data_IF_845020819241
#
_entry.id   IF_845020819241
#
_cell.length_a   1.000
_cell.length_b   1.000
_cell.length_c   1.000
_cell.angle_alpha   90.00
_cell.angle_beta   90.00
_cell.angle_gamma   90.00
#
_symmetry.space_group_name_H-M   'P 1'
#
loop_
_entity.id
_entity.type
_entity.pdbx_description
1 polymer ?
#
# COMPACT_ATOMS: atom_id res chain seq x y z
N UNK A 1 15.46 -9.54 17.23
CA UNK A 1 14.71 -10.94 16.18
C UNK A 1 14.35 -10.53 14.43
N UNK A 2 14.16 -9.48 14.17
CA UNK A 2 14.00 -9.59 12.16
C UNK A 2 15.63 -9.52 11.48
N UNK A 3 16.28 -9.14 12.33
CA UNK A 3 17.73 -8.88 12.05
C UNK A 3 18.66 -10.67 12.11
N UNK A 4 18.01 -11.21 12.84
CA UNK A 4 18.51 -12.95 12.65
C UNK A 4 17.91 -13.83 12.19
N UNK A 5 16.96 -13.17 11.18
CA UNK A 5 16.63 -13.74 9.55
C UNK A 5 16.98 -13.71 8.61
N UNK A 6 16.94 -14.48 7.70
CA UNK A 6 17.40 -14.63 6.49
C UNK A 6 16.27 -13.33 5.25
N UNK A 7 17.24 -12.90 3.76
CA UNK A 7 16.58 -12.24 3.55
C UNK A 7 15.50 -12.35 2.58
N UNK A 8 14.28 -11.49 2.92
CA UNK A 8 12.69 -12.05 2.47
C UNK A 8 12.06 -12.65 3.64
N UNK A 9 12.75 -12.81 4.45
CA UNK A 9 11.86 -13.43 5.89
C UNK A 9 11.44 -11.67 6.92
N UNK A 10 10.04 -12.11 7.33
CA UNK A 10 9.40 -11.06 8.07
C UNK A 10 9.21 -11.58 9.69
N UNK A 11 9.32 -11.27 10.46
CA UNK A 11 9.21 -11.80 11.99
C UNK A 11 8.02 -10.67 12.26
N UNK A 12 6.70 -11.27 12.38
CA UNK A 12 5.77 -10.52 13.57
C UNK A 12 5.84 -11.12 14.62
N UNK A 13 5.67 -10.09 15.79
CA UNK A 13 5.38 -10.17 16.70
C UNK A 13 4.02 -9.64 17.70
N UNK A 14 2.84 -10.42 18.11
CA UNK A 14 1.76 -9.84 18.09
C UNK A 14 1.52 -10.12 20.23
N UNK A 15 1.19 -9.15 20.71
CA UNK A 15 0.38 -9.38 22.33
C UNK A 15 -0.81 -9.32 22.02
N UNK A 16 -1.62 -10.66 22.48
CA UNK A 16 -3.20 -10.49 21.96
C UNK A 16 -3.49 -10.12 23.60
N UNK A 17 -3.85 -9.08 24.30
CA UNK A 17 -3.70 -9.33 25.80
C UNK A 17 -5.11 -8.30 26.13
N UNK A 18 -5.69 -8.72 27.25
CA UNK A 18 -6.48 -7.54 27.89
C UNK A 18 -6.50 -6.56 28.89
N UNK A 19 -5.21 -6.06 28.58
CA UNK A 19 -4.86 -4.96 29.16
C UNK A 19 -5.09 -3.35 28.04
N UNK A 20 -5.43 -1.94 29.13
CA UNK A 20 -5.65 -1.24 28.38
C UNK A 20 -5.25 -0.74 27.40
N UNK A 21 -3.86 -1.21 26.97
CA UNK A 21 -3.23 -0.77 25.65
C UNK A 21 -4.10 -1.55 24.66
N UNK A 22 -5.09 -2.31 24.66
CA UNK A 22 -5.66 -3.41 23.53
C UNK A 22 -4.58 -4.15 22.61
N UNK A 23 -3.36 -4.77 23.34
CA UNK A 23 -3.01 -5.53 22.30
C UNK A 23 -1.69 -4.25 21.57
N UNK A 24 -0.74 -5.40 21.43
CA UNK A 24 0.61 -4.39 20.08
C UNK A 24 1.05 -5.61 19.20
N UNK A 25 0.98 -4.99 17.97
CA UNK A 25 1.64 -5.54 16.79
C UNK A 25 2.54 -5.32 16.06
N UNK A 26 3.78 -5.71 16.42
CA UNK A 26 4.87 -5.11 15.79
C UNK A 26 5.57 -6.15 14.52
N UNK A 27 5.70 -5.69 13.00
CA UNK A 27 6.45 -6.74 12.00
C UNK A 27 7.83 -5.88 11.95
N UNK A 28 8.77 -6.59 11.47
CA UNK A 28 10.53 -6.70 11.22
C UNK A 28 10.91 -7.41 10.09
N UNK A 29 11.73 -7.04 9.51
CA UNK A 29 12.34 -7.84 8.36
C UNK A 29 13.37 -8.05 8.50
N UNK A 30 14.76 -8.70 7.97
CA UNK A 30 15.99 -8.44 7.71
C UNK A 30 16.51 -7.95 7.56
N UNK A 31 15.96 -6.65 7.11
CA UNK A 31 16.78 -5.63 6.25
C UNK A 31 16.73 -4.09 7.51
N UNK A 32 16.10 -4.46 8.49
CA UNK A 32 15.58 -3.36 9.24
C UNK A 32 14.41 -2.48 9.12
N UNK A 33 13.15 -2.71 7.94
CA UNK A 33 12.06 -2.07 8.20
C UNK A 33 11.33 -2.81 9.47
N UNK A 34 10.56 -1.77 10.19
CA UNK A 34 10.02 -1.99 11.22
C UNK A 34 8.41 -0.84 11.43
N UNK A 35 7.73 -1.64 11.89
CA UNK A 35 6.58 -1.09 11.67
C UNK A 35 5.44 -1.74 12.79
N UNK A 36 5.00 -0.61 13.78
CA UNK A 36 4.38 -1.38 15.17
C UNK A 36 3.26 -0.73 15.41
N UNK A 37 1.72 -1.39 16.03
CA UNK A 37 0.67 -0.51 16.38
C UNK A 37 0.33 -0.88 17.80
N UNK A 38 -0.39 0.01 18.27
CA UNK A 38 -1.35 -0.45 19.56
C UNK A 38 -2.62 -0.50 19.32
N UNK A 39 -3.23 -1.55 20.08
CA UNK A 39 -5.24 -1.30 19.77
C UNK A 39 -5.62 -0.06 19.93
N UNK A 40 -4.94 0.54 21.93
CA UNK A 40 -5.49 1.95 22.21
C UNK A 40 -4.36 2.62 22.60
N UNK A 41 -3.64 3.53 21.65
CA UNK A 41 -2.45 4.57 21.69
C UNK A 41 -2.17 5.56 22.74
N UNK A 42 -3.64 5.80 23.73
CA UNK A 42 -4.25 6.58 24.70
C UNK A 42 -4.81 5.93 26.11
N UNK A 43 -3.75 4.88 26.07
CA UNK A 43 -4.02 4.00 27.55
C UNK A 43 -3.04 4.99 28.44
N UNK A 44 -2.94 4.68 29.66
CA UNK A 44 -2.55 5.37 30.67
C UNK A 44 -2.65 4.75 31.82
N UNK A 45 -1.95 3.34 32.00
CA UNK A 45 -2.24 2.84 33.44
C UNK A 45 -1.33 3.91 34.17
N UNK A 46 -1.71 3.75 35.25
CA UNK A 46 -0.61 4.06 36.68
C UNK A 46 0.06 3.54 36.91
N UNK A 47 1.39 4.43 37.62
CA UNK A 47 2.89 4.46 37.53
C UNK A 47 2.78 3.17 38.44
N UNK A 48 3.99 2.33 38.57
CA UNK A 48 4.29 1.63 39.13
C UNK A 48 4.73 2.16 40.73
N UNK A 49 4.73 2.03 41.65
CA UNK A 49 5.58 1.95 42.92
C UNK A 49 6.79 2.61 43.19
N UNK A 50 7.27 2.37 42.31
CA UNK A 50 9.03 2.79 41.73
C UNK A 50 8.84 4.21 41.07
N UNK A 51 7.48 4.57 40.93
CA UNK A 51 7.43 6.09 39.51
C UNK A 51 7.80 5.29 38.41
N UNK A 52 8.44 4.38 38.10
CA UNK A 52 8.09 3.79 36.54
C UNK A 52 6.95 3.87 35.64
N UNK A 53 6.41 3.34 34.55
CA UNK A 53 5.42 2.80 33.66
C UNK A 53 5.47 1.46 33.98
N UNK A 54 3.84 1.16 34.17
CA UNK A 54 3.50 -0.27 33.99
C UNK A 54 3.10 -0.88 32.97
N UNK A 55 4.14 -1.46 32.42
CA UNK A 55 4.04 -1.74 31.32
C UNK A 55 3.11 -2.55 31.03
N UNK A 56 3.63 -3.67 32.07
CA UNK A 56 2.99 -5.23 32.81
C UNK A 56 1.43 -5.13 32.27
N UNK A 57 0.86 -4.05 33.41
CA UNK A 57 -0.69 -3.45 33.16
C UNK A 57 -0.63 -3.30 32.38
N UNK A 58 -0.05 -2.28 32.09
CA UNK A 58 -0.62 -1.75 30.18
C UNK A 58 -1.06 -3.11 29.08
N UNK A 59 -0.02 -4.31 29.51
CA UNK A 59 -0.22 -4.97 28.37
C UNK A 59 -1.61 -5.85 28.47
N UNK A 60 -1.62 -6.33 30.09
CA UNK A 60 -2.10 -7.41 30.93
C UNK A 60 -1.70 -8.70 30.36
N UNK A 61 -2.94 -9.97 30.26
CA UNK A 61 -2.80 -11.03 30.51
C UNK A 61 -3.14 -11.77 29.26
N UNK A 62 -2.66 -12.31 27.97
CA UNK A 62 -2.96 -13.01 27.30
C UNK A 62 -2.48 -14.59 26.44
N UNK A 63 -1.97 -13.85 25.28
CA UNK A 63 -0.62 -14.95 24.30
C UNK A 63 0.05 -13.74 23.52
N UNK A 64 1.27 -14.20 23.47
CA UNK A 64 2.45 -14.09 23.05
C UNK A 64 2.56 -14.56 21.89
N UNK A 65 1.91 -14.18 20.58
CA UNK A 65 2.64 -15.15 19.33
C UNK A 65 3.10 -14.30 18.29
N UNK A 66 4.41 -15.45 17.81
CA UNK A 66 5.50 -14.69 16.99
C UNK A 66 5.13 -15.70 15.57
N UNK A 67 4.52 -14.81 14.59
CA UNK A 67 4.90 -14.88 12.97
C UNK A 67 5.97 -15.30 12.51
N UNK A 68 6.40 -16.33 11.41
CA UNK A 68 7.46 -16.21 10.90
C UNK A 68 7.03 -16.56 9.69
N UNK A 69 7.09 -15.34 8.22
CA UNK A 69 6.77 -15.69 7.10
C UNK A 69 7.55 -15.18 5.91
N UNK A 70 7.48 -15.82 4.53
CA UNK A 70 8.35 -15.65 3.60
C UNK A 70 7.48 -14.36 2.77
N UNK A 71 8.31 -13.87 1.70
CA UNK A 71 8.23 -13.08 1.23
C UNK A 71 7.15 -14.04 -0.31
N UNK A 72 7.88 -15.15 -0.04
CA UNK A 72 7.25 -16.60 -0.87
C UNK A 72 6.19 -17.12 -0.60
N UNK A 73 5.21 -17.01 -1.52
CA UNK A 73 3.87 -17.99 -1.20
C UNK A 73 3.62 -19.58 -1.08
N UNK A 74 5.40 -20.30 -1.59
CA UNK A 74 5.01 -21.43 -1.44
C UNK A 74 5.51 -21.85 0.02
N UNK A 75 5.86 -20.75 0.76
CA UNK A 75 6.48 -21.58 2.09
C UNK A 75 5.31 -21.26 3.14
N UNK A 76 4.84 -21.71 3.63
CA UNK A 76 3.98 -21.65 5.00
C UNK A 76 4.55 -21.17 5.94
N UNK A 77 3.55 -20.17 7.10
CA UNK A 77 4.29 -19.26 7.54
C UNK A 77 4.42 -20.29 9.17
N UNK A 78 5.75 -19.91 9.69
CA UNK A 78 5.56 -20.83 11.04
C UNK A 78 5.09 -19.55 11.99
N UNK A 79 4.19 -20.35 13.19
CA UNK A 79 3.76 -19.78 14.00
C UNK A 79 3.90 -20.11 15.58
N UNK A 80 4.91 -19.46 16.41
CA UNK A 80 4.64 -19.92 17.85
C UNK A 80 4.45 -18.90 18.61
N UNK A 81 3.41 -19.93 19.81
CA UNK A 81 2.58 -18.80 21.17
C UNK A 81 3.24 -19.81 22.69
N UNK A 82 2.82 -18.50 23.24
CA UNK A 82 2.97 -18.51 24.70
C UNK A 82 1.96 -17.94 25.59
N UNK A 83 2.00 -18.18 26.76
CA UNK A 83 1.11 -17.72 27.31
C UNK A 83 2.07 -16.19 28.17
N UNK A 84 1.63 -15.26 28.31
CA UNK A 84 1.58 -13.43 28.29
C UNK A 84 1.90 -14.20 29.94
N UNK A 85 3.07 -13.46 30.63
CA UNK A 85 3.36 -14.17 32.12
C UNK A 85 3.48 -12.98 32.95
N UNK A 86 4.14 -11.57 32.36
CA UNK A 86 4.21 -10.47 33.10
C UNK A 86 4.13 -9.22 32.66
N UNK A 87 3.71 -9.27 31.01
CA UNK A 87 3.61 -8.20 30.24
C UNK A 87 4.64 -7.26 30.09
N UNK A 88 6.14 -7.29 30.62
CA UNK A 88 6.91 -7.01 30.31
C UNK A 88 7.53 -7.99 29.06
N UNK A 89 7.28 -6.57 28.43
CA UNK A 89 7.65 -7.13 26.88
C UNK A 89 9.18 -7.92 26.43
N UNK A 90 10.14 -7.77 27.07
CA UNK A 90 11.49 -8.62 27.22
C UNK A 90 11.13 -9.59 27.41
N UNK A 91 10.86 -9.88 29.11
CA UNK A 91 10.67 -11.22 29.91
C UNK A 91 9.84 -12.19 29.20
N UNK A 92 8.73 -11.85 28.94
CA UNK A 92 7.76 -12.54 27.34
C UNK A 92 8.30 -13.07 26.30
N UNK A 93 8.99 -12.08 25.84
CA UNK A 93 9.59 -12.56 24.57
C UNK A 93 11.29 -13.47 24.75
N UNK A 94 11.73 -13.04 26.16
CA UNK A 94 13.13 -14.18 26.55
C UNK A 94 12.58 -15.47 26.64
N UNK A 95 11.04 -15.21 27.42
CA UNK A 95 10.49 -16.81 27.56
C UNK A 95 10.17 -17.60 26.35
N UNK A 96 9.33 -16.58 25.25
CA UNK A 96 8.87 -17.33 23.84
C UNK A 96 10.20 -17.73 23.37
N UNK A 97 11.33 -17.24 23.14
CA UNK A 97 12.73 -17.59 22.65
C UNK A 97 12.87 -19.10 23.19
N UNK A 98 12.88 -19.15 24.80
CA UNK A 98 12.94 -20.37 25.34
C UNK A 98 12.26 -21.56 24.99
N UNK A 99 10.88 -20.73 25.42
CA UNK A 99 9.96 -22.27 25.46
C UNK A 99 9.80 -22.73 23.89
N UNK A 100 9.58 -21.67 22.61
CA UNK A 100 9.44 -21.80 21.50
C UNK A 100 10.17 -22.21 20.67
N UNK A 101 11.47 -21.52 20.25
CA UNK A 101 12.63 -21.73 20.20
C UNK A 101 13.89 -22.27 20.45
N UNK A 102 13.79 -22.99 21.64
CA UNK A 102 14.53 -23.97 21.71
C UNK A 102 15.87 -22.59 22.03
N UNK A 103 16.23 -21.80 22.08
CA UNK A 103 16.94 -21.07 22.49
C UNK A 103 17.41 -20.18 23.63
N UNK A 104 18.41 -20.36 24.31
CA UNK A 104 18.82 -19.55 25.26
C UNK A 104 18.89 -18.25 25.11
N UNK A 105 18.60 -17.37 25.53
CA UNK A 105 18.46 -15.68 25.30
C UNK A 105 18.17 -14.82 26.18
N UNK A 106 18.86 -13.94 26.07
CA UNK A 106 18.85 -12.97 27.08
C UNK A 106 18.25 -11.55 26.37
N UNK A 107 17.54 -11.20 26.90
CA UNK A 107 16.90 -9.89 26.34
C UNK A 107 16.45 -8.36 27.10
N UNK A 108 17.07 -7.43 27.28
CA UNK A 108 17.30 -6.41 27.81
C UNK A 108 16.35 -5.34 26.76
N UNK A 109 15.55 -4.40 27.14
CA UNK A 109 14.87 -3.48 26.43
C UNK A 109 14.09 -2.29 27.55
N UNK A 110 15.08 -1.34 27.01
CA UNK A 110 14.34 0.22 27.50
C UNK A 110 13.82 1.31 27.01
N UNK A 111 12.89 1.92 27.17
CA UNK A 111 12.71 3.27 26.33
C UNK A 111 12.20 4.47 27.73
N UNK A 112 13.46 5.95 27.28
CA UNK A 112 13.07 6.72 28.01
C UNK A 112 12.11 7.77 27.54
N UNK A 113 10.92 8.21 28.30
CA UNK A 113 10.20 8.81 27.69
C UNK A 113 9.95 10.39 28.87
N UNK A 114 9.81 11.34 27.55
CA UNK A 114 10.09 12.84 28.71
C UNK A 114 8.83 12.95 29.25
N UNK A 115 8.80 14.45 29.82
CA UNK A 115 7.25 14.93 30.28
C UNK A 115 6.71 15.43 29.39
N UNK A 116 6.74 15.63 28.37
CA UNK A 116 6.34 16.23 26.92
C UNK A 116 5.54 14.82 25.92
N UNK A 117 5.82 13.82 26.48
CA UNK A 117 6.19 12.07 25.89
C UNK A 117 6.65 12.16 24.80
N UNK A 118 7.86 13.36 24.04
CA UNK A 118 8.51 12.51 23.40
C UNK A 118 9.67 12.01 23.76
N UNK A 119 9.87 10.62 22.88
CA UNK A 119 10.79 9.77 23.21
C UNK A 119 12.42 10.29 23.72
N UNK A 120 12.90 10.32 24.39
CA UNK A 120 14.84 10.62 24.42
C UNK A 120 15.57 9.71 24.15
N UNK A 121 15.09 8.48 24.56
CA UNK A 121 16.17 6.90 24.05
C UNK A 121 15.12 5.88 24.08
N UNK A 122 15.42 5.16 23.25
CA UNK A 122 15.08 3.68 22.83
C UNK A 122 16.11 2.78 22.25
N UNK A 123 15.95 1.87 23.40
CA UNK A 123 17.22 0.59 22.94
C UNK A 123 16.90 -0.63 23.60
N UNK A 124 18.08 -1.40 23.00
CA UNK A 124 18.27 -2.88 24.11
C UNK A 124 19.33 -3.76 23.14
N UNK A 125 19.38 -4.76 23.79
CA UNK A 125 20.21 -5.94 23.32
C UNK A 125 19.24 -6.99 23.38
N UNK A 126 19.73 -8.18 22.66
CA UNK A 126 19.34 -9.49 21.80
C UNK A 126 20.52 -10.27 21.96
N UNK A 127 20.75 -11.68 23.38
CA UNK A 127 22.38 -11.91 23.15
C UNK A 127 21.81 -13.64 22.86
N UNK A 128 21.70 -14.17 22.07
CA UNK A 128 21.67 -15.95 22.07
C UNK A 128 23.12 -16.66 22.58
N UNK A 129 22.56 -17.51 23.39
CA UNK A 129 23.69 -18.59 23.63
C UNK A 129 23.35 -20.00 22.78
N UNK A 130 24.46 -20.01 21.63
CA UNK A 130 24.83 -20.97 20.98
C UNK A 130 24.96 -22.48 21.69
N UNK A 131 24.42 -23.16 21.11
CA UNK A 131 24.86 -25.24 21.59
C UNK A 131 26.37 -25.41 21.90
N UNK A 132 26.32 -25.84 22.48
CA UNK A 132 27.96 -26.17 22.95
C UNK A 132 28.86 -24.64 23.93
N UNK A 133 27.91 -24.12 24.45
CA UNK A 133 28.83 -22.90 24.92
C UNK A 133 29.41 -23.66 26.43
N UNK A 134 30.11 -23.38 26.91
CA UNK A 134 30.84 -23.54 28.25
C UNK A 134 30.03 -23.19 29.22
N UNK A 135 29.60 -23.66 30.72
CA UNK A 135 29.05 -23.23 31.55
C UNK A 135 29.68 -21.90 31.98
N UNK A 136 31.29 -21.90 32.02
CA UNK A 136 32.07 -20.76 33.01
C UNK A 136 31.58 -19.50 31.76
N UNK A 137 31.48 -19.56 30.57
CA UNK A 137 30.70 -18.50 29.14
C UNK A 137 29.44 -18.00 29.87
N UNK A 138 28.17 -18.99 30.16
CA UNK A 138 27.37 -18.69 30.63
C UNK A 138 27.29 -17.54 31.68
N UNK A 139 28.10 -18.45 32.71
CA UNK A 139 27.87 -17.60 34.15
C UNK A 139 28.84 -16.28 33.91
N UNK A 140 30.15 -16.28 33.27
CA UNK A 140 30.76 -14.77 33.04
C UNK A 140 29.69 -13.71 31.98
N UNK A 141 28.88 -14.29 31.38
CA UNK A 141 27.36 -13.50 30.49
C UNK A 141 26.14 -12.84 31.47
N UNK A 142 25.92 -13.77 32.51
CA UNK A 142 24.91 -13.48 33.19
C UNK A 142 25.42 -12.14 34.61
N UNK A 143 26.52 -12.61 34.84
CA UNK A 143 27.25 -11.77 35.54
C UNK A 143 27.86 -10.28 35.09
N UNK A 144 28.29 -10.30 33.75
CA UNK A 144 28.19 -8.94 32.83
C UNK A 144 26.83 -8.55 32.91
N UNK A 145 25.79 -9.24 32.74
CA UNK A 145 24.51 -8.87 32.17
C UNK A 145 23.96 -8.15 33.73
N UNK A 146 24.01 -8.75 34.76
CA UNK A 146 23.71 -8.07 35.98
C UNK A 146 24.28 -6.81 36.26
N UNK A 147 25.54 -6.87 36.30
CA UNK A 147 26.42 -5.75 36.63
C UNK A 147 25.98 -4.60 36.00
N UNK A 148 25.90 -4.67 34.67
CA UNK A 148 25.47 -3.78 33.79
C UNK A 148 24.35 -2.62 33.84
N UNK A 149 23.43 -3.11 34.45
CA UNK A 149 21.98 -2.72 34.96
C UNK A 149 21.53 -2.42 34.00
N UNK A 150 20.41 -1.37 33.83
CA UNK A 150 19.25 -1.11 32.92
C UNK A 150 19.61 -1.07 31.99
N UNK A 151 19.17 -0.87 30.89
CA UNK A 151 19.43 -0.60 29.31
C UNK A 151 18.71 1.46 29.34
N UNK A 152 18.10 1.55 29.73
CA UNK A 152 17.70 3.02 30.31
C UNK A 152 18.92 3.44 30.61
N UNK A 153 19.64 3.83 31.57
CA UNK A 153 20.71 3.97 32.40
C UNK A 153 21.89 3.82 31.42
N UNK A 154 21.96 3.21 30.53
CA UNK A 154 23.06 2.76 29.50
C UNK A 154 22.78 3.62 28.37
N UNK A 155 21.49 3.82 28.06
CA UNK A 155 21.10 5.04 26.77
C UNK A 155 20.77 6.70 27.17
N UNK A 156 20.32 6.61 28.99
CA UNK A 156 21.05 8.13 29.36
C UNK A 156 22.61 8.36 29.54
N UNK A 157 23.42 7.02 29.59
CA UNK A 157 24.83 7.45 29.83
C UNK A 157 25.56 8.04 27.85
N UNK A 158 24.42 8.17 26.90
CA UNK A 158 24.61 7.91 26.01
C UNK A 158 25.83 6.75 25.24
N UNK A 159 25.90 5.94 25.74
CA UNK A 159 26.14 4.35 24.91
C UNK A 159 25.86 4.36 23.71
N UNK A 160 26.90 3.37 22.85
CA UNK A 160 25.98 3.45 21.49
C UNK A 160 26.05 1.80 21.52
N UNK A 161 25.22 0.98 20.62
CA UNK A 161 25.25 -0.23 20.27
C UNK A 161 26.61 -1.36 20.36
N UNK A 162 27.46 -0.68 19.89
CA UNK A 162 28.65 -0.91 20.52
C UNK A 162 29.27 -1.18 21.86
N UNK A 163 29.29 -0.16 22.51
CA UNK A 163 29.90 0.34 23.72
C UNK A 163 28.48 -0.59 24.30
N UNK A 164 27.55 -0.91 24.21
CA UNK A 164 26.69 -1.65 25.15
C UNK A 164 27.07 -3.41 25.12
N UNK A 165 27.66 -3.84 23.78
CA UNK A 165 28.09 -5.22 23.29
C UNK A 165 28.99 -5.23 24.09
N UNK A 166 30.25 -4.75 24.01
CA UNK A 166 31.61 -4.68 24.25
C UNK A 166 31.56 -4.73 25.85
N UNK A 167 30.45 -3.98 27.03
CA UNK A 167 30.38 -3.72 28.00
C UNK A 167 29.80 -5.37 28.58
N UNK A 168 28.91 -5.84 27.96
CA UNK A 168 28.22 -7.44 27.96
C UNK A 168 29.06 -8.63 27.70
N UNK A 169 29.62 -8.46 26.81
CA UNK A 169 30.70 -9.71 26.60
C UNK A 169 32.30 -9.41 26.77
N UNK A 170 32.31 -8.37 27.69
CA UNK A 170 33.34 -8.16 28.32
C UNK A 170 33.96 -9.58 28.94
N UNK A 171 35.65 -9.92 28.45
CA UNK A 171 35.94 -11.11 28.87
C UNK A 171 36.01 -12.46 27.97
N UNK A 172 34.54 -12.50 26.96
CA UNK A 172 34.04 -13.78 26.78
C UNK A 172 34.50 -13.54 24.94
N UNK A 173 35.67 -12.68 24.35
CA UNK A 173 35.98 -12.62 23.19
C UNK A 173 35.17 -12.29 22.21
N UNK A 174 35.97 -11.06 20.97
CA UNK A 174 35.20 -10.81 20.06
C UNK A 174 35.36 -9.62 19.81
N UNK A 175 35.87 -8.95 18.74
CA UNK A 175 36.20 -7.22 18.84
C UNK A 175 35.47 -7.15 17.44
N UNK A 176 34.70 -8.11 16.61
CA UNK A 176 34.40 -7.57 15.39
C UNK A 176 32.93 -7.07 15.44
N UNK A 177 32.88 -6.26 15.27
CA UNK A 177 32.04 -4.92 14.89
C UNK A 177 31.03 -5.13 13.80
N UNK A 178 30.23 -6.26 13.98
CA UNK A 178 30.04 -7.54 12.95
C UNK A 178 28.59 -6.32 12.15
N UNK A 179 27.56 -7.24 10.98
CA UNK A 179 26.94 -6.23 10.52
C UNK A 179 26.03 -5.19 11.08
N UNK A 180 26.37 -3.93 10.64
CA UNK A 180 25.50 -3.09 11.02
C UNK A 180 24.26 -2.61 10.08
N UNK A 181 22.96 -2.16 10.79
CA UNK A 181 22.24 -2.26 10.07
C UNK A 181 21.27 -1.33 11.15
N UNK A 182 20.60 -0.18 10.09
CA UNK A 182 20.02 1.23 10.56
C UNK A 182 18.78 0.75 10.53
N UNK A 183 17.44 0.61 11.90
CA UNK A 183 16.23 0.46 11.30
C UNK A 183 15.54 1.46 10.85
N UNK A 184 14.46 1.35 9.87
CA UNK A 184 14.05 2.46 9.25
C UNK A 184 12.56 2.06 9.52
N UNK A 185 11.26 2.76 9.83
CA UNK A 185 9.82 2.73 9.64
C UNK A 185 9.29 2.27 8.42
N UNK A 186 8.88 0.97 8.19
CA UNK A 186 8.08 0.47 6.94
C UNK A 186 7.96 -0.84 6.82
N UNK A 187 7.38 -0.90 5.75
CA UNK A 187 7.10 0.22 4.57
C UNK A 187 5.73 0.59 4.54
N UNK A 188 5.41 1.88 4.76
CA UNK A 188 4.65 2.67 4.84
C UNK A 188 5.00 3.85 3.64
N UNK A 189 5.76 3.87 2.81
CA UNK A 189 6.19 4.75 1.76
C UNK A 189 4.60 5.14 0.60
N UNK A 190 4.54 6.63 0.61
CA UNK A 190 3.43 7.03 0.18
C UNK A 190 2.70 6.41 -1.02
N UNK A 191 3.69 5.41 -2.27
CA UNK A 191 3.76 4.84 -3.29
C UNK A 191 2.89 3.58 -2.77
N UNK A 192 3.95 2.72 -2.04
CA UNK A 192 3.95 1.50 -1.60
C UNK A 192 2.27 1.19 -0.43
N UNK A 193 2.33 2.16 -0.14
CA UNK A 193 0.93 2.41 0.91
C UNK A 193 -0.76 2.57 0.04
N UNK A 194 0.21 3.55 -0.43
CA UNK A 194 -1.31 3.94 -2.07
C UNK A 194 -2.16 2.50 -3.01
N UNK A 195 -0.64 1.85 -3.41
CA UNK A 195 -1.15 0.54 -4.32
C UNK A 195 -1.81 -0.29 -3.23
N UNK A 196 -1.11 -0.43 -1.61
CA UNK A 196 -1.62 -1.77 -1.00
C UNK A 196 -3.38 -0.86 -0.21
N UNK A 197 -3.73 0.37 -0.19
CA UNK A 197 -4.98 0.71 0.05
C UNK A 197 -6.09 0.64 -1.47
N UNK A 198 -5.61 0.82 -2.41
CA UNK A 198 -6.14 0.38 -3.55
C UNK A 198 -6.70 -0.92 -3.69
N UNK A 199 -5.81 -1.61 -3.63
CA UNK A 199 -6.25 -2.91 -3.65
C UNK A 199 -7.22 -3.68 -1.99
N UNK A 200 -6.96 -2.83 -1.18
CA UNK A 200 -7.99 -3.21 -0.19
C UNK A 200 -9.38 -2.39 -0.56
N UNK A 201 -9.48 -1.72 -1.36
CA UNK A 201 -10.66 -1.09 -1.73
C UNK A 201 -10.91 -1.82 -2.16
N UNK A 202 -10.59 -2.44 -3.52
CA UNK A 202 -10.83 -3.37 -4.60
C UNK A 202 -11.27 -4.55 -4.27
N UNK A 203 -11.48 -5.37 -3.12
CA UNK A 203 -11.66 -6.13 -2.50
C UNK A 203 -13.01 -5.94 -2.07
N UNK A 204 -13.69 -5.09 -1.56
CA UNK A 204 -15.09 -4.78 -1.52
C UNK A 204 -15.74 -4.66 -2.72
N UNK A 205 -15.33 -4.91 -3.59
CA UNK A 205 -16.39 -5.17 -4.92
C UNK A 205 -16.85 -3.84 -4.95
N UNK A 206 -17.21 -3.90 -6.77
CA UNK A 206 -17.76 -2.87 -7.35
C UNK A 206 -18.79 -2.34 -7.01
N UNK A 207 -19.77 -3.36 -6.41
CA UNK A 207 -21.47 -3.07 -5.64
C UNK A 207 -20.89 -1.88 -4.66
N UNK A 208 -20.08 -2.50 -3.41
CA UNK A 208 -20.13 -2.00 -2.12
C UNK A 208 -19.53 -0.24 -2.48
N UNK A 209 -18.55 -0.46 -3.39
CA UNK A 209 -17.49 1.17 -3.82
C UNK A 209 -18.89 1.64 -4.16
N UNK A 210 -19.47 1.47 -5.11
CA UNK A 210 -20.67 2.18 -5.61
C UNK A 210 -21.38 2.70 -4.54
N UNK A 211 -21.64 1.93 -3.66
CA UNK A 211 -22.44 2.35 -2.87
C UNK A 211 -22.10 3.46 -1.71
N UNK A 212 -20.72 3.26 -1.14
CA UNK A 212 -20.06 4.17 -0.39
C UNK A 212 -19.78 5.71 -1.44
N UNK A 213 -19.24 5.42 -2.64
CA UNK A 213 -19.14 6.58 -3.35
C UNK A 213 -20.55 7.33 -3.37
N UNK A 214 -21.95 6.81 -3.46
CA UNK A 214 -22.84 7.45 -3.60
C UNK A 214 -23.52 8.06 -2.80
N UNK A 215 -23.26 7.07 -1.48
CA UNK A 215 -23.67 8.07 -0.08
C UNK A 215 -22.62 9.34 0.30
N UNK A 216 -21.50 8.97 0.09
CA UNK A 216 -19.93 9.58 1.28
C UNK A 216 -19.45 10.69 -0.15
N UNK A 217 -19.86 10.32 -1.34
CA UNK A 217 -18.90 10.74 -2.60
C UNK A 217 -17.24 10.78 -2.88
N UNK A 218 -17.03 10.08 -1.48
CA UNK A 218 -15.33 9.57 -1.60
C UNK A 218 -15.46 8.42 -0.69
N UNK A 219 -13.90 7.03 -0.38
CA UNK A 219 -13.86 6.48 0.18
C UNK A 219 -12.29 6.86 0.82
N UNK A 220 -12.61 6.51 2.23
CA UNK A 220 -11.44 6.68 3.08
C UNK A 220 -10.82 5.70 3.37
N UNK A 221 -9.34 5.45 3.17
CA UNK A 221 -8.77 4.38 3.80
C UNK A 221 -7.37 5.18 4.85
N UNK A 222 -7.36 4.42 6.17
CA UNK A 222 -6.36 4.54 7.08
C UNK A 222 -5.27 3.38 7.31
N UNK A 223 -4.19 3.68 6.99
CA UNK A 223 -3.46 2.47 7.40
C UNK A 223 -3.44 2.37 9.08
N UNK A 224 -3.30 1.10 9.73
CA UNK A 224 -3.57 1.04 10.96
C UNK A 224 -1.99 0.55 11.45
N UNK A 225 -0.99 0.94 10.91
CA UNK A 225 0.01 1.05 11.03
C UNK A 225 0.48 2.54 11.09
N UNK A 226 0.86 2.95 10.13
CA UNK A 226 1.21 4.51 9.88
C UNK A 226 0.18 5.60 10.51
N UNK A 227 -1.10 5.37 10.35
CA UNK A 227 -1.82 6.14 10.60
C UNK A 227 -2.46 6.72 9.25
N UNK A 228 -1.70 6.71 8.16
CA UNK A 228 -1.85 7.24 6.92
C UNK A 228 -3.03 7.44 6.47
N UNK A 229 -4.55 8.58 5.95
CA UNK A 229 -5.43 8.75 5.59
C UNK A 229 -5.28 8.73 3.97
N UNK A 230 -5.58 8.08 2.90
CA UNK A 230 -6.04 8.03 1.56
C UNK A 230 -7.00 8.38 1.60
N UNK A 231 -7.78 9.06 0.54
CA UNK A 231 -9.27 9.57 0.09
C UNK A 231 -8.94 9.19 -1.20
N UNK A 232 -9.90 8.42 -1.75
CA UNK A 232 -10.26 8.10 -2.84
C UNK A 232 -11.88 9.01 -2.94
N UNK A 233 -11.44 9.69 -3.79
CA UNK A 233 -12.91 10.94 -4.19
C UNK A 233 -12.91 10.19 -5.34
N UNK A 234 -14.52 10.67 -5.74
CA UNK A 234 -14.69 10.50 -7.14
C UNK A 234 -13.10 11.95 -7.47
N UNK A 235 -13.27 12.60 -9.17
CA UNK A 235 -12.50 13.58 -9.31
C UNK A 235 -11.23 13.45 -9.28
N UNK A 236 -10.40 12.95 -10.36
CA UNK A 236 -10.11 14.63 -11.41
C UNK A 236 -10.83 14.61 -12.45
N UNK A 237 -11.65 15.90 -12.81
CA UNK A 237 -12.42 15.91 -13.53
C UNK A 237 -11.86 15.99 -14.94
N UNK A 238 -10.83 16.64 -15.01
CA UNK A 238 -10.45 17.14 -15.92
C UNK A 238 -8.78 16.93 -16.26
N UNK A 239 -8.93 16.37 -17.16
CA UNK A 239 -7.15 15.54 -17.54
C UNK A 239 -6.28 16.29 -18.70
N UNK A 240 -7.01 17.55 -19.62
CA UNK A 240 -6.08 18.29 -19.98
C UNK A 240 -7.03 18.72 -20.85
N UNK A 241 -6.19 20.00 -21.05
CA UNK A 241 -6.91 20.95 -21.18
C UNK A 241 -5.94 22.44 -22.86
N UNK A 242 -6.64 22.68 -23.63
CA UNK A 242 -5.99 23.91 -24.61
C UNK A 242 -6.94 24.36 -25.44
N UNK A 243 -6.16 25.66 -25.88
CA UNK A 243 -6.36 26.40 -26.53
C UNK A 243 -6.03 26.67 -28.00
N UNK A 244 -6.44 26.66 -29.17
CA UNK A 244 -5.54 26.28 -30.39
C UNK A 244 -6.26 27.65 -31.44
N UNK A 245 -5.48 27.56 -32.50
CA UNK A 245 -6.03 28.75 -33.67
C UNK A 245 -5.58 27.26 -34.53
N UNK A 246 -6.65 27.24 -35.62
CA UNK A 246 -6.45 25.90 -36.23
C UNK A 246 -5.91 24.60 -35.15
N UNK A 247 -5.15 24.00 -36.13
CA UNK A 247 -4.36 22.96 -35.65
C UNK A 247 -3.05 23.94 -34.71
N UNK A 248 -2.95 24.86 -34.52
CA UNK A 248 -1.57 25.33 -33.43
C UNK A 248 -2.09 25.43 -32.34
N UNK A 249 -2.16 24.68 -31.28
CA UNK A 249 -2.06 24.98 -30.14
C UNK A 249 -1.18 26.06 -29.54
N UNK A 250 -1.92 27.41 -28.60
CA UNK A 250 -1.51 28.22 -28.27
C UNK A 250 -1.02 28.30 -26.87
N UNK A 251 -2.06 27.95 -26.36
CA UNK A 251 -1.56 27.82 -25.06
C UNK A 251 -2.24 26.19 -24.57
N UNK A 252 -1.67 24.89 -23.29
CA UNK A 252 -2.06 24.14 -22.93
C UNK A 252 -1.76 23.78 -21.58
N UNK A 253 -2.76 22.99 -20.67
CA UNK A 253 -2.43 22.45 -19.58
C UNK A 253 -2.23 21.05 -19.10
N UNK A 254 -1.72 19.78 -18.37
CA UNK A 254 -2.37 18.95 -18.19
C UNK A 254 -1.66 18.65 -16.83
N UNK A 255 -2.45 17.93 -15.75
CA UNK A 255 -1.59 17.20 -14.60
C UNK A 255 -1.62 15.77 -14.86
N UNK A 256 -1.36 15.29 -16.17
CA UNK A 256 -1.57 13.71 -16.05
C UNK A 256 -0.20 13.78 -17.37
N UNK A 257 0.58 12.67 -16.79
CA UNK A 257 1.37 12.19 -17.68
C UNK A 257 0.72 10.88 -18.67
N UNK A 258 0.62 11.65 -20.51
CA UNK A 258 -0.06 10.27 -21.19
C UNK A 258 0.11 11.30 -22.62
N UNK A 259 -0.79 10.55 -23.19
CA UNK A 259 -0.69 10.96 -24.68
C UNK A 259 -2.08 11.68 -24.97
N UNK A 260 -2.83 12.23 -24.23
CA UNK A 260 -3.86 12.84 -24.41
C UNK A 260 -3.60 14.30 -25.43
N UNK A 261 -2.90 15.14 -25.37
CA UNK A 261 -2.43 16.07 -26.42
C UNK A 261 -2.36 15.49 -27.75
N UNK A 262 -1.79 14.35 -27.68
CA UNK A 262 -1.53 13.35 -29.24
C UNK A 262 -3.09 13.41 -29.63
N UNK A 263 -3.72 12.90 -28.66
CA UNK A 263 -5.49 12.02 -29.23
C UNK A 263 -6.04 13.26 -29.64
N UNK A 264 -5.74 14.81 -28.72
CA UNK A 264 -7.08 15.95 -28.74
C UNK A 264 -6.57 16.53 -29.99
N UNK A 265 -5.63 16.45 -30.25
CA UNK A 265 -4.74 17.08 -31.48
C UNK A 265 -5.33 16.49 -33.10
N UNK A 266 -5.55 15.43 -33.02
CA UNK A 266 -5.81 14.43 -34.61
C UNK A 266 -7.10 14.27 -34.29
N UNK A 267 -7.87 14.62 -33.28
CA UNK A 267 -9.55 14.62 -33.47
C UNK A 267 -9.99 16.13 -33.89
N UNK A 268 -8.95 17.29 -33.70
CA UNK A 268 -9.15 18.22 -34.13
C UNK A 268 -8.91 18.65 -35.58
N UNK A 269 -8.09 17.93 -36.22
CA UNK A 269 -7.68 17.97 -37.67
C UNK A 269 -9.41 17.85 -38.49
N UNK A 270 -9.99 16.74 -37.50
CA UNK A 270 -11.34 16.36 -38.30
C UNK A 270 -12.73 17.09 -37.83
N UNK A 271 -12.50 17.43 -36.75
CA UNK A 271 -13.96 17.96 -36.06
C UNK A 271 -13.78 19.41 -36.31
N UNK A 272 -12.90 20.12 -36.46
CA UNK A 272 -12.60 21.44 -36.51
C UNK A 272 -13.34 22.19 -37.99
N UNK A 273 -14.68 21.83 -38.38
CA UNK A 273 -15.43 22.41 -39.32
C UNK A 273 -16.42 22.89 -38.95
N UNK A 274 -16.31 24.22 -38.69
CA UNK A 274 -17.32 25.59 -38.75
C UNK A 274 -16.93 26.56 -37.91
N UNK A 275 -17.22 27.52 -38.41
CA UNK A 275 -16.99 28.80 -37.35
C UNK A 275 -18.15 29.05 -36.45
N UNK A 276 -17.67 28.37 -35.00
CA UNK A 276 -18.83 28.37 -34.03
C UNK A 276 -19.75 27.02 -33.63
N UNK A 277 -18.94 25.53 -33.48
CA UNK A 277 -19.19 24.94 -33.28
C UNK A 277 -19.21 24.13 -31.76
N UNK A 278 -19.71 22.90 -31.66
CA UNK A 278 -19.69 22.29 -29.86
C UNK A 278 -19.17 20.49 -30.70
N UNK A 279 -18.52 19.90 -30.58
CA UNK A 279 -18.54 18.41 -30.86
C UNK A 279 -17.61 17.97 -29.66
N UNK A 280 -18.20 16.39 -29.87
CA UNK A 280 -17.69 15.97 -28.96
C UNK A 280 -17.08 14.38 -29.16
N UNK A 281 -15.53 14.40 -28.78
CA UNK A 281 -15.33 12.59 -29.60
C UNK A 281 -15.09 11.69 -27.89
N UNK A 282 -15.58 10.67 -28.19
CA UNK A 282 -15.26 9.45 -26.67
C UNK A 282 -14.39 8.32 -27.04
N UNK A 283 -13.36 7.93 -26.19
CA UNK A 283 -12.14 7.44 -26.32
C UNK A 283 -11.73 6.86 -25.04
N UNK A 284 -12.24 5.34 -24.76
CA UNK A 284 -11.66 4.69 -23.68
C UNK A 284 -11.97 5.46 -22.29
N UNK A 285 -13.54 5.51 -21.99
CA UNK A 285 -14.06 6.42 -21.06
C UNK A 285 -13.56 7.35 -20.85
N UNK A 286 -12.66 8.12 -21.76
CA UNK A 286 -12.70 9.55 -21.75
C UNK A 286 -13.28 10.26 -22.71
N UNK A 287 -14.07 11.65 -22.81
CA UNK A 287 -14.66 12.59 -23.55
C UNK A 287 -13.74 13.82 -23.98
N UNK A 288 -13.47 13.88 -24.83
CA UNK A 288 -12.75 15.04 -25.75
C UNK A 288 -13.72 16.09 -26.18
N UNK A 289 -14.15 17.38 -25.68
CA UNK A 289 -14.87 17.86 -25.80
C UNK A 289 -14.71 19.59 -26.66
N UNK A 290 -15.02 19.75 -27.75
CA UNK A 290 -14.28 21.34 -28.34
C UNK A 290 -15.02 21.99 -28.58
N UNK A 291 -14.83 23.38 -27.99
CA UNK A 291 -15.82 24.76 -28.30
C UNK A 291 -14.69 25.31 -29.47
N UNK A 292 -15.71 25.28 -30.25
CA UNK A 292 -15.41 26.84 -31.63
C UNK A 292 -15.94 28.24 -31.23
N UNK A 293 -14.73 29.15 -31.06
CA UNK A 293 -15.56 30.24 -30.92
C UNK A 293 -14.36 31.61 -31.98
N UNK A 294 -14.92 32.09 -32.50
CA UNK A 294 -14.14 33.53 -32.99
C UNK A 294 -12.61 33.10 -33.44
N UNK A 295 -12.38 31.92 -34.11
CA UNK A 295 -10.99 31.66 -34.72
C UNK A 295 -10.25 30.91 -33.82
N UNK A 296 -10.69 30.81 -32.95
CA UNK A 296 -9.89 29.75 -31.63
C UNK A 296 -10.99 28.33 -31.28
N UNK A 297 -10.22 27.32 -31.09
CA UNK A 297 -10.91 26.22 -30.27
C UNK A 297 -10.39 26.20 -29.10
N UNK A 298 -11.47 25.60 -28.17
CA UNK A 298 -11.06 25.27 -26.53
C UNK A 298 -11.41 23.53 -26.58
N UNK A 299 -10.48 23.11 -26.28
CA UNK A 299 -11.05 21.54 -25.81
C UNK A 299 -10.66 21.41 -24.18
N UNK A 300 -11.34 20.38 -23.64
CA UNK A 300 -11.05 19.66 -22.33
C UNK A 300 -11.48 18.08 -22.51
N UNK A 301 -10.80 17.81 -22.06
CA UNK A 301 -10.69 16.37 -22.03
C UNK A 301 -11.31 15.80 -20.49
N UNK A 302 -12.24 15.26 -20.15
CA UNK A 302 -12.89 14.74 -19.25
C UNK A 302 -13.33 13.08 -19.14
N UNK A 303 -13.72 13.02 -17.89
CA UNK A 303 -14.19 11.43 -17.76
C UNK A 303 -15.60 11.23 -18.21
N UNK A 304 -15.89 10.53 -18.90
CA UNK A 304 -17.28 9.96 -19.95
C UNK A 304 -18.64 9.82 -18.59
N UNK A 305 -18.43 9.81 -17.30
CA UNK A 305 -19.34 9.53 -16.42
C UNK A 305 -19.70 11.18 -16.14
N UNK A 306 -18.92 12.08 -16.16
CA UNK A 306 -19.71 13.71 -16.06
C UNK A 306 -20.31 14.13 -16.80
N UNK A 307 -20.47 13.39 -18.40
CA UNK A 307 -21.25 13.70 -19.15
C UNK A 307 -20.87 14.94 -19.69
N UNK A 308 -21.01 16.00 -20.85
CA UNK A 308 -21.08 16.98 -21.48
C UNK A 308 -21.41 18.09 -21.38
N UNK A 309 -22.49 18.36 -20.21
CA UNK A 309 -22.59 19.73 -20.12
C UNK A 309 -21.76 20.54 -18.94
N UNK A 310 -20.99 19.57 -18.14
CA UNK A 310 -20.06 20.22 -16.95
C UNK A 310 -18.94 20.64 -18.09
N UNK A 311 -18.46 19.92 -18.84
CA UNK A 311 -17.24 20.09 -19.93
C UNK A 311 -17.52 20.93 -21.02
N UNK A 312 -18.80 21.41 -21.17
CA UNK A 312 -18.78 22.84 -22.02
C UNK A 312 -19.45 23.96 -21.16
N UNK A 313 -19.91 23.79 -20.28
CA UNK A 313 -19.83 24.94 -18.78
C UNK A 313 -18.68 25.75 -18.52
N UNK A 314 -17.65 24.32 -18.23
CA UNK A 314 -15.91 24.88 -18.16
C UNK A 314 -15.52 25.48 -19.19
N UNK A 315 -15.75 24.85 -20.86
CA UNK A 315 -15.12 25.52 -21.84
C UNK A 315 -15.56 27.38 -21.78
N UNK A 316 -17.01 27.50 -21.49
CA UNK A 316 -17.15 28.90 -21.96
C UNK A 316 -16.89 29.82 -21.06
N UNK A 317 -16.34 29.82 -19.73
CA UNK A 317 -15.73 30.22 -18.58
C UNK A 317 -14.27 30.29 -19.35
N UNK A 318 -13.83 29.45 -19.85
CA UNK A 318 -12.41 29.61 -20.42
C UNK A 318 -12.63 30.48 -22.03
N UNK A 319 -13.61 30.63 -22.18
CA UNK A 319 -13.38 31.18 -23.47
C UNK A 319 -14.21 32.84 -23.34
N UNK A 320 -15.05 33.05 -22.50
CA UNK A 320 -15.25 34.13 -21.71
C UNK A 320 -13.67 34.97 -21.54
N UNK A 321 -12.70 34.41 -20.53
CA UNK A 321 -11.40 34.84 -20.04
C UNK A 321 -10.64 35.23 -21.24
N UNK A 322 -10.21 34.57 -22.42
CA UNK A 322 -9.94 34.31 -23.17
C UNK A 322 -9.92 35.59 -24.22
N UNK A 323 -11.35 35.63 -24.48
CA UNK A 323 -11.99 36.73 -25.48
C UNK A 323 -11.70 38.09 -24.73
N UNK A 324 -11.67 38.18 -23.45
CA UNK A 324 -11.17 39.48 -22.52
C UNK A 324 -9.85 39.95 -22.57
N UNK A 325 -9.03 39.37 -22.38
CA UNK A 325 -7.73 39.38 -22.16
C UNK A 325 -6.44 38.72 -23.10
N UNK A 326 -6.90 37.96 -23.75
CA UNK A 326 -6.04 37.60 -25.10
C UNK A 326 -6.82 37.53 -26.56
N UNK A 327 -8.17 37.86 -27.36
CA UNK A 327 -7.99 37.43 -28.20
C UNK A 327 -7.21 38.17 -28.92
N UNK A 328 -6.75 39.86 -28.59
CA UNK A 328 -6.27 40.41 -29.87
C UNK A 328 -4.52 39.87 -30.02
N UNK A 329 -4.02 39.38 -29.42
CA UNK A 329 -2.51 38.70 -29.18
C UNK A 329 -2.60 37.40 -30.06
N UNK A 330 -3.96 36.76 -29.90
CA UNK A 330 -3.80 35.11 -30.46
C UNK A 330 -3.93 35.22 -31.92
N UNK A 331 -3.69 36.44 -32.82
CA UNK A 331 -3.99 36.24 -34.20
C UNK A 331 -2.13 36.01 -34.65
N UNK A 332 -1.17 36.72 -34.25
CA UNK A 332 0.44 36.84 -33.97
C UNK A 332 0.56 35.46 -32.96
N UNK A 333 0.31 35.21 -32.28
CA UNK A 333 0.50 33.81 -31.33
C UNK A 333 1.39 32.52 -32.54
N UNK A 334 2.52 32.25 -31.81
CA UNK A 334 3.14 30.67 -32.05
C UNK A 334 2.73 29.42 -31.10
N UNK A 335 3.22 28.81 -31.75
CA UNK A 335 2.75 27.42 -31.02
C UNK A 335 3.39 27.49 -29.39
N UNK A 336 2.14 27.43 -28.81
CA UNK A 336 2.89 27.21 -27.31
C UNK A 336 3.41 28.48 -26.66
N UNK A 337 3.05 29.44 -27.26
CA UNK A 337 4.07 31.22 -27.07
C UNK A 337 3.30 32.02 -26.04
N UNK A 338 1.95 31.22 -25.38
CA UNK A 338 1.01 32.14 -24.99
C UNK A 338 1.45 31.21 -23.04
N UNK A 339 1.90 29.72 -23.16
CA UNK A 339 1.58 28.93 -21.99
C UNK A 339 2.05 29.59 -20.73
N UNK A 340 3.35 30.40 -20.63
CA UNK A 340 4.04 31.41 -19.79
C UNK A 340 2.36 32.76 -19.17
N UNK A 341 1.51 32.91 -20.19
CA UNK A 341 1.16 33.95 -19.78
C UNK A 341 -0.50 33.46 -19.29
N UNK A 342 -1.09 32.40 -20.31
CA UNK A 342 -2.24 31.53 -20.17
C UNK A 342 -2.55 30.31 -19.42
N UNK A 343 -1.58 29.67 -19.54
CA UNK A 343 -1.10 28.07 -19.16
C UNK A 343 -1.37 28.16 -17.35
N UNK A 344 -1.41 29.09 -16.26
CA UNK A 344 -1.16 29.16 -15.09
C UNK A 344 -2.95 29.61 -14.66
N UNK A 345 -3.50 30.44 -15.94
CA UNK A 345 -5.19 30.39 -15.97
C UNK A 345 -5.73 29.53 -16.11
N UNK A 346 -5.12 28.49 -17.69
CA UNK A 346 -5.59 27.51 -18.01
C UNK A 346 -5.58 26.38 -16.30
N UNK A 347 -4.75 26.03 -15.51
CA UNK A 347 -4.44 25.59 -14.53
C UNK A 347 -5.35 25.73 -13.38
N UNK A 348 -4.91 27.22 -13.18
CA UNK A 348 -6.51 28.17 -12.15
C UNK A 348 -7.91 27.38 -12.53
N UNK A 349 -8.42 27.50 -13.46
CA UNK A 349 -9.43 26.98 -14.36
C UNK A 349 -9.81 25.79 -13.40
N UNK A 350 -8.97 24.85 -14.03
CA UNK A 350 -9.14 23.42 -13.76
C UNK A 350 -9.28 22.89 -12.33
N UNK A 351 -8.29 23.78 -11.47
CA UNK A 351 -8.66 23.82 -10.02
C UNK A 351 -10.04 23.74 -9.59
N UNK A 352 -9.99 25.30 -9.69
CA UNK A 352 -11.84 25.87 -9.40
C UNK A 352 -12.73 25.06 -9.40
N UNK A 353 -12.63 24.60 -10.87
CA UNK A 353 -13.95 23.75 -11.33
C UNK A 353 -14.36 22.52 -10.53
N UNK A 354 -12.51 21.75 -10.16
CA UNK A 354 -12.90 20.91 -8.91
C UNK A 354 -12.93 20.97 -7.81
N UNK A 355 -12.95 22.64 -7.23
CA UNK A 355 -13.39 23.13 -6.01
C UNK A 355 -15.02 23.18 -5.94
N UNK A 356 -15.51 23.81 -7.33
CA UNK A 356 -16.72 24.25 -7.06
C UNK A 356 -17.44 23.92 -8.00
N UNK A 357 -18.04 22.23 -7.82
CA UNK A 357 -18.63 21.58 -8.98
C UNK A 357 -20.45 22.58 -8.86
N UNK A 358 -20.76 23.06 -8.31
CA UNK A 358 -22.03 23.37 -7.95
C UNK A 358 -22.45 24.88 -8.65
N UNK A 359 -21.40 25.75 -8.89
CA UNK A 359 -21.46 26.54 -9.65
C UNK A 359 -21.20 26.33 -11.40
N UNK A 360 -20.35 24.69 -11.56
CA UNK A 360 -20.77 24.77 -13.27
C UNK A 360 -21.62 23.81 -13.49
N UNK A 361 -22.37 23.11 -12.07
CA UNK A 361 -24.11 22.45 -12.62
C UNK A 361 -24.78 23.67 -12.40
N UNK A 362 -24.86 24.85 -11.99
CA UNK A 362 -25.77 25.60 -12.12
C UNK A 362 -25.65 26.02 -13.28
N UNK A 363 -24.75 26.61 -14.07
CA UNK A 363 -24.25 27.14 -15.33
C UNK A 363 -24.88 26.27 -16.52
N UNK A 364 -24.43 24.83 -16.23
CA UNK A 364 -24.59 23.94 -17.47
C UNK A 364 -26.28 23.81 -17.40
N UNK A 365 -27.00 24.03 -16.10
CA UNK A 365 -28.52 23.85 -16.24
C UNK A 365 -29.34 24.82 -16.91
N UNK A 366 -28.49 25.88 -16.79
CA UNK A 366 -28.93 27.31 -17.63
C UNK A 366 -28.86 26.81 -19.27
N UNK A 367 -27.31 26.63 -19.70
CA UNK A 367 -27.30 26.53 -20.75
C UNK A 367 -28.11 25.27 -21.76
N UNK A 368 -28.89 24.36 -20.57
CA UNK A 368 -30.11 23.47 -21.51
C UNK A 368 -30.82 24.04 -21.20
N UNK A 369 -30.99 25.02 -20.64
CA UNK A 369 -32.39 26.03 -21.15
C UNK A 369 -32.46 27.39 -21.85
N UNK A 370 -31.18 27.32 -22.77
CA UNK A 370 -30.75 27.86 -23.99
C UNK A 370 -31.13 27.17 -24.97
N UNK A 371 -31.47 26.77 -26.18
CA UNK A 371 -31.50 25.92 -26.88
C UNK A 371 -30.84 26.12 -28.20
N UNK A 372 -29.74 25.98 -27.62
CA UNK A 372 -27.98 26.21 -28.67
C UNK A 372 -27.62 24.31 -28.85
N UNK A 373 -28.21 23.37 -27.69
CA UNK A 373 -28.04 22.21 -27.87
C UNK A 373 -28.32 21.30 -28.86
N UNK A 374 -28.78 21.55 -29.69
CA UNK A 374 -29.13 20.75 -30.86
C UNK A 374 -28.10 20.22 -31.54
N UNK A 375 -26.63 20.74 -31.96
CA UNK A 375 -26.07 20.92 -32.81
C UNK A 375 -24.89 20.44 -31.93
N UNK A 376 -24.52 19.19 -31.47
CA UNK A 376 -23.33 18.74 -30.46
C UNK A 376 -23.33 17.94 -31.17
N UNK A 377 -22.87 17.58 -31.94
CA UNK A 377 -22.00 16.41 -32.57
C UNK A 377 -21.29 15.31 -32.11
N UNK A 378 -21.47 14.37 -32.06
CA UNK A 378 -20.83 13.23 -31.52
C UNK A 378 -20.27 11.78 -31.95
N UNK A 379 -19.44 11.74 -31.94
CA UNK A 379 -18.26 10.84 -32.69
C UNK A 379 -17.35 10.05 -32.22
N UNK A 380 -17.26 8.29 -32.61
CA UNK A 380 -16.02 8.15 -31.70
C UNK A 380 -14.83 8.43 -32.21
N UNK A 381 -14.06 8.49 -31.47
CA UNK A 381 -12.55 8.97 -31.99
C UNK A 381 -12.02 7.72 -32.52
N UNK A 382 -12.38 6.42 -32.63
CA UNK A 382 -11.94 5.48 -32.90
C UNK A 382 -11.73 4.97 -34.50
N UNK A 383 -13.09 5.66 -35.45
CA UNK A 383 -13.20 5.84 -36.76
C UNK A 383 -12.35 6.80 -37.16
N UNK A 384 -11.94 7.97 -36.88
CA UNK A 384 -11.21 8.93 -37.19
C UNK A 384 -9.60 8.40 -37.21
N UNK A 385 -9.08 7.30 -35.66
CA UNK A 385 -8.13 6.84 -35.78
C UNK A 385 -7.42 5.57 -36.75
N UNK A 386 -8.86 5.18 -37.80
CA UNK A 386 -8.16 3.98 -38.42
C UNK A 386 -7.53 4.24 -39.76
N UNK A 387 -7.06 5.32 -39.92
CA UNK A 387 -6.29 5.46 -41.41
C UNK A 387 -4.77 6.35 -40.72
N UNK A 388 -4.62 6.26 -39.63
CA UNK A 388 -3.59 6.50 -38.88
C UNK A 388 -2.70 5.65 -38.15
N UNK A 389 -1.85 5.46 -37.42
CA UNK A 389 -1.27 4.44 -36.68
C UNK A 389 -2.03 4.12 -35.37
N UNK A 390 -2.66 3.14 -35.33
CA UNK A 390 -3.51 3.03 -33.72
C UNK A 390 -3.26 3.38 -32.88
N UNK A 391 -3.60 4.82 -32.27
CA UNK A 391 -2.85 5.12 -30.81
C UNK A 391 -4.13 5.25 -29.77
N UNK A 392 -3.54 4.20 -28.93
CA UNK A 392 -4.31 3.55 -28.07
C UNK A 392 -4.28 5.08 -26.93
N UNK A 393 -5.40 4.85 -26.59
CA UNK A 393 -5.02 6.07 -25.17
C UNK A 393 -4.60 5.84 -24.03
N UNK A 394 -2.97 6.12 -23.93
CA UNK A 394 -2.34 5.70 -22.66
C UNK A 394 -2.14 7.29 -21.70
N UNK A 395 -3.26 6.71 -20.77
CA UNK A 395 -3.27 7.40 -19.31
C UNK A 395 -2.13 7.13 -18.57
N UNK A 396 -1.50 7.66 -18.43
CA UNK A 396 -0.07 6.63 -17.73
C UNK A 396 -0.50 7.20 -15.97
N UNK A 397 -1.24 6.68 -15.87
CA UNK A 397 -2.15 6.92 -13.61
C UNK A 397 -1.89 5.35 -13.35
N UNK A 398 0.15 4.98 -13.09
CA UNK A 398 0.17 4.00 -12.36
C UNK A 398 -0.42 2.89 -12.86
N UNK A 399 0.40 2.57 -14.48
CA UNK A 399 0.27 0.70 -14.76
C UNK A 399 -0.58 -0.17 -14.09
N UNK A 400 -1.58 -0.28 -14.18
CA UNK A 400 -2.42 -1.70 -14.52
C UNK A 400 -2.93 -2.40 -12.93
N UNK A 401 -4.66 -1.80 -12.81
CA UNK A 401 -5.57 -2.60 -12.25
C UNK A 401 -5.94 -3.68 -13.25
N UNK A 402 -6.19 -3.68 -14.25
CA UNK A 402 -7.02 -4.35 -15.09
C UNK A 402 -6.28 -5.85 -15.71
N UNK A 403 -5.42 -5.97 -15.19
CA UNK A 403 -4.35 -7.03 -15.99
C UNK A 403 -3.77 -8.00 -14.64
N UNK A 404 -4.03 -7.45 -13.43
CA UNK A 404 -4.22 -8.14 -12.24
C UNK A 404 -5.31 -9.11 -11.41
N UNK A 405 -6.51 -8.65 -11.55
CA UNK A 405 -7.74 -9.14 -11.29
C UNK A 405 -8.02 -10.29 -11.69
N UNK A 406 -7.79 -10.37 -13.54
CA UNK A 406 -8.49 -11.44 -14.46
C UNK A 406 -7.53 -12.71 -14.01
N UNK A 407 -6.08 -12.87 -13.57
CA UNK A 407 -5.21 -13.58 -13.03
C UNK A 407 -6.10 -14.15 -11.57
N UNK A 408 -6.26 -13.84 -10.91
CA UNK A 408 -6.82 -13.71 -9.87
C UNK A 408 -8.47 -14.49 -9.93
N UNK A 409 -9.29 -14.37 -10.73
CA UNK A 409 -10.50 -15.54 -11.12
C UNK A 409 -10.09 -16.43 -11.47
N UNK A 410 -9.29 -16.61 -12.65
CA UNK A 410 -9.01 -17.90 -13.11
C UNK A 410 -8.31 -19.13 -12.18
N UNK A 411 -7.60 -18.60 -11.25
CA UNK A 411 -6.77 -19.28 -10.06
C UNK A 411 -7.66 -20.70 -9.05
N UNK A 412 -8.55 -19.69 -8.70
CA UNK A 412 -9.39 -19.94 -7.65
C UNK A 412 -10.36 -21.51 -7.79
N UNK A 413 -10.52 -21.53 -9.49
CA UNK A 413 -11.19 -22.40 -9.73
C UNK A 413 -10.19 -23.97 -10.18
N UNK A 414 -9.02 -23.74 -10.33
CA UNK A 414 -7.94 -24.74 -10.82
C UNK A 414 -7.08 -24.96 -9.01
N UNK A 415 -7.01 -24.42 -8.35
CA UNK A 415 -6.92 -24.73 -6.75
C UNK A 415 -7.59 -26.02 -6.26
N UNK A 416 -8.74 -26.14 -6.39
CA UNK A 416 -9.84 -27.11 -6.07
C UNK A 416 -9.49 -28.19 -6.18
N UNK A 417 -9.57 -28.13 -8.06
CA UNK A 417 -9.05 -29.78 -8.93
C UNK A 417 -8.17 -29.81 -8.07
N UNK A 418 -6.30 -29.11 -8.16
CA UNK A 418 -5.51 -30.10 -8.22
C UNK A 418 -5.49 -30.65 -6.52
N UNK A 419 -6.12 -29.45 -5.55
CA UNK A 419 -6.16 -30.17 -4.37
C UNK A 419 -7.07 -31.74 -4.13
N UNK A 420 -8.05 -31.59 -4.84
CA UNK A 420 -8.77 -32.68 -4.69
C UNK A 420 -7.67 -34.04 -5.50
N UNK A 421 -7.07 -33.58 -6.69
CA UNK A 421 -6.36 -34.74 -7.20
C UNK A 421 -5.01 -35.10 -6.14
N UNK A 422 -4.57 -34.23 -5.44
CA UNK A 422 -3.20 -34.25 -4.64
C UNK A 422 -4.03 -35.34 -3.25
N UNK A 423 -5.05 -34.87 -2.64
CA UNK A 423 -5.95 -35.95 -2.17
C UNK A 423 -5.93 -37.11 -2.53
N UNK A 424 -6.62 -36.97 -3.53
CA UNK A 424 -6.74 -38.16 -4.26
C UNK A 424 -5.63 -39.72 -4.23
N UNK A 425 -4.18 -38.74 -4.79
CA UNK A 425 -3.24 -39.68 -4.77
C UNK A 425 -2.35 -39.84 -3.90
N UNK A 426 -2.37 -39.15 -2.72
CA UNK A 426 -1.99 -39.64 -1.27
C UNK A 426 -3.21 -40.73 -0.33
N UNK A 427 -4.31 -40.52 -0.77
CA UNK A 427 -5.34 -41.99 -0.48
C UNK A 427 -4.72 -42.85 -1.19
N UNK A 428 -4.92 -42.96 -2.48
CA UNK A 428 -4.52 -44.30 -3.41
C UNK A 428 -2.94 -44.53 -2.61
N UNK A 429 -2.35 -43.93 -2.09
CA UNK A 429 -0.28 -43.80 -1.85
C UNK A 429 -1.04 -44.94 -0.75
N UNK A 430 -1.69 -44.27 0.34
CA UNK A 430 -2.05 -45.09 1.58
C UNK A 430 -2.61 -46.61 1.53
N UNK A 431 -3.64 -46.23 0.51
CA UNK A 431 -4.52 -47.64 0.58
C UNK A 431 -3.44 -48.87 0.04
N UNK A 432 -2.79 -48.58 -0.91
CA UNK A 432 -1.54 -49.09 -1.76
C UNK A 432 -0.17 -49.78 -0.60
N UNK A 433 -0.04 -48.71 0.22
CA UNK A 433 1.05 -49.58 1.15
C UNK A 433 0.21 -50.24 2.02
N UNK A 434 -1.35 -50.03 2.88
CA UNK A 434 -1.89 -50.60 3.49
C UNK A 434 -2.48 -52.55 2.87
N UNK A 435 -2.45 -52.38 1.81
CA UNK A 435 -2.14 -53.48 0.82
C UNK A 435 -1.31 -54.29 0.88
N UNK A 436 0.36 -53.89 0.58
CA UNK A 436 1.16 -54.23 0.46
C UNK A 436 1.74 -54.59 1.92
N UNK A 437 1.15 -54.21 2.71
CA UNK A 437 1.69 -54.42 4.58
C UNK A 437 0.44 -56.13 4.39
N UNK A 438 -0.74 -55.91 4.11
CA UNK A 438 -1.96 -56.66 4.61
C UNK A 438 -0.99 -58.21 3.73
N UNK A 439 -0.44 -58.48 2.53
CA UNK A 439 0.07 -59.01 1.70
C UNK A 439 1.62 -60.02 2.24
N UNK A 440 2.22 -58.77 2.83
CA UNK A 440 3.38 -59.26 3.36
C UNK A 440 2.97 -59.97 5.09
N UNK A 441 2.21 -59.49 5.82
CA UNK A 441 1.20 -60.14 6.56
C UNK A 441 1.29 -61.41 6.48
N UNK A 442 0.13 -61.65 5.24
CA UNK A 442 -0.24 -62.96 4.87
C UNK A 442 0.69 -63.96 4.28
N UNK A 443 1.59 -63.19 3.35
CA UNK A 443 2.84 -64.40 3.41
C UNK A 443 3.37 -64.71 4.27
N UNK A 444 3.94 -63.91 5.61
CA UNK A 444 4.19 -64.43 6.73
C UNK A 444 3.98 -65.11 7.87
N UNK A 445 2.61 -65.00 7.85
CA UNK A 445 1.08 -66.69 8.35
C UNK A 445 1.32 -67.86 7.24
N UNK A 446 1.99 -67.53 5.99
CA UNK A 446 1.45 -68.64 5.30
C UNK A 446 2.49 -69.16 4.90
N UNK A 447 3.92 -68.67 4.90
CA UNK A 447 5.30 -69.12 5.05
C UNK A 447 5.96 -69.56 6.44
N UNK A 448 5.38 -68.78 7.34
CA UNK A 448 6.51 -69.11 8.44
C UNK A 448 5.97 -70.06 9.65
N UNK A 449 4.28 -70.35 8.84
CA UNK A 449 3.80 -71.83 9.31
C UNK A 449 4.51 -72.91 8.65
N UNK A 450 4.86 -73.75 8.53
CA UNK A 450 5.55 -74.72 7.53
C UNK A 450 4.42 -75.94 7.41
N UNK A 451 3.67 -76.06 7.02
CA UNK A 451 2.73 -77.06 6.24
C UNK A 451 2.23 -76.36 4.87
N UNK A 452 3.10 -77.18 4.24
CA UNK A 452 2.65 -77.31 2.50
C UNK A 452 0.94 -77.18 2.62
N UNK A 453 0.90 -75.59 1.38
CA UNK A 453 -0.73 -76.03 0.51
C UNK A 453 -0.60 -76.06 -0.74
N UNK A 454 -1.06 -76.94 -1.43
CA UNK A 454 -1.10 -76.79 -3.03
C UNK A 454 -2.47 -76.19 -3.46
#
# INVERSE_FOLDING_TARGET
MGAFRDEGERTQVTFKADGPLGGIQVIADARGMVKGKVGNPAADPPLRPDGKLDVGSAVGRGVLAVVRSWQNEYVQPFTGMVPITTGEVAEDLARYLVDSEQTQSALGLGVSIAKDLSIKAAGGFLIQVLPFAEDETIEALERNITAAGSVTDMLARGMTAADISEQLLQGLGGSDTGFQLTPRYGPCEPSDLQDRMKQAVALLGADEVRSIMEEQGKIEVTCDFCRQTYQFAEDEVLAYLFVSRGNTVLADYTSYTGNFSTVALQALEKGAQGANAKFTYSCDGHTFNYLTSNGYTFLVVADEQFGRQIPFAFLEKVREEWQQKWAEKGPAAAAHSLDKSFGPRLKYWMEYCEQHPEELSKVASVQKKVDEVKNIMVDNIEKVLERGEKIELLVDKTDNLRFQADKFHKTGRQLRSRMWWQNMKMKLIVVFILILIAVIIFCAVCFSGGKRCF
#
